data_IF_980753139413
#
_entry.id   IF_980753139413
#
_cell.length_a   1.000
_cell.length_b   1.000
_cell.length_c   1.000
_cell.angle_alpha   90.00
_cell.angle_beta   90.00
_cell.angle_gamma   90.00
#
_symmetry.space_group_name_H-M   'P 1'
#
loop_
_entity.id
_entity.type
_entity.pdbx_description
1 polymer ?
#
# COMPACT_ATOMS: atom_id res chain seq x y z
N UNK A 1 -53.99 -49.61 0.54
CA UNK A 1 -52.69 -49.80 1.18
C UNK A 1 -51.27 -49.42 0.58
N UNK A 2 -51.76 -48.15 -0.05
CA UNK A 2 -50.38 -47.71 -0.90
C UNK A 2 -49.56 -47.00 -0.21
N UNK A 3 -48.00 -47.76 -0.11
CA UNK A 3 -46.79 -47.19 0.39
C UNK A 3 -46.61 -46.20 -0.59
N UNK A 4 -46.33 -44.87 0.24
CA UNK A 4 -45.27 -43.86 -0.50
C UNK A 4 -43.67 -43.86 -0.04
N UNK A 5 -42.97 -44.28 -0.92
CA UNK A 5 -41.80 -44.16 -0.95
C UNK A 5 -41.16 -42.45 -0.70
N UNK A 6 -40.68 -41.82 -0.44
CA UNK A 6 -40.07 -40.88 -0.26
C UNK A 6 -38.90 -40.68 -0.32
N UNK A 7 -37.96 -40.01 -1.45
CA UNK A 7 -36.68 -40.24 -2.06
C UNK A 7 -36.40 -38.93 -1.35
N UNK A 8 -35.81 -38.94 -1.08
CA UNK A 8 -34.77 -37.59 -0.44
C UNK A 8 -33.56 -37.66 -1.36
N UNK A 9 -33.55 -36.92 -1.96
CA UNK A 9 -32.25 -36.07 -2.62
C UNK A 9 -31.25 -35.67 -1.75
N UNK A 10 -29.86 -35.82 -2.02
CA UNK A 10 -28.75 -34.97 -1.18
C UNK A 10 -28.55 -34.12 -2.34
N UNK A 11 -28.29 -32.86 -1.96
CA UNK A 11 -28.16 -32.25 -2.70
C UNK A 11 -26.68 -31.84 -2.54
N UNK A 12 -25.79 -32.61 -3.08
CA UNK A 12 -24.03 -31.85 -2.91
C UNK A 12 -23.95 -30.51 -3.76
N UNK A 13 -24.22 -29.71 -2.13
CA UNK A 13 -23.67 -28.23 -2.77
C UNK A 13 -21.92 -28.42 -2.91
N UNK A 14 -21.41 -28.57 -4.05
CA UNK A 14 -20.02 -28.59 -4.13
C UNK A 14 -19.73 -26.92 -4.03
N UNK A 15 -19.07 -26.90 -2.87
CA UNK A 15 -18.22 -25.54 -3.01
C UNK A 15 -16.55 -25.68 -3.85
N UNK A 16 -16.89 -24.37 -4.66
CA UNK A 16 -15.71 -24.68 -5.43
C UNK A 16 -14.88 -23.15 -4.76
N UNK A 17 -14.34 -23.90 -4.42
CA UNK A 17 -12.70 -22.87 -3.53
C UNK A 17 -12.40 -22.12 -4.65
N UNK A 18 -12.75 -20.77 -4.94
CA UNK A 18 -11.73 -20.32 -5.21
C UNK A 18 -10.67 -20.48 -4.87
N UNK A 19 -9.59 -20.35 -6.31
CA UNK A 19 -7.78 -20.46 -5.80
C UNK A 19 -7.35 -19.00 -5.90
N UNK A 20 -7.60 -18.08 -5.14
CA UNK A 20 -7.10 -16.99 -5.06
C UNK A 20 -5.63 -16.81 -5.23
N UNK A 21 -4.91 -17.71 -6.25
CA UNK A 21 -3.23 -17.42 -6.52
C UNK A 21 -3.15 -15.90 -7.32
N UNK A 22 -2.23 -15.96 -6.86
CA UNK A 22 -1.21 -14.27 -7.45
C UNK A 22 -1.23 -14.34 -9.28
N UNK A 23 -2.45 -13.35 -9.64
CA UNK A 23 -2.11 -13.11 -11.37
C UNK A 23 -0.73 -13.05 -11.58
N UNK A 24 0.24 -13.49 -12.09
CA UNK A 24 1.45 -13.55 -12.66
C UNK A 24 2.47 -14.38 -11.68
N UNK A 25 3.72 -14.35 -11.89
CA UNK A 25 4.81 -15.50 -11.50
C UNK A 25 5.03 -14.85 -9.63
N UNK A 26 5.09 -15.54 -8.84
CA UNK A 26 5.24 -15.34 -7.28
C UNK A 26 6.52 -16.09 -6.58
N UNK A 27 7.24 -15.30 -6.49
CA UNK A 27 8.70 -15.70 -5.48
C UNK A 27 8.83 -15.36 -4.35
N UNK A 28 9.15 -16.40 -3.29
CA UNK A 28 9.13 -16.05 -2.03
C UNK A 28 10.79 -15.95 -1.70
N UNK A 29 11.09 -14.79 -1.13
CA UNK A 29 12.47 -14.56 -0.69
C UNK A 29 12.84 -15.08 0.56
N UNK A 30 13.43 -15.60 1.53
CA UNK A 30 13.82 -16.06 2.51
C UNK A 30 15.37 -16.35 2.88
N UNK A 31 16.10 -16.14 4.51
CA UNK A 31 17.61 -16.04 4.71
C UNK A 31 17.16 -17.94 4.93
N UNK A 32 18.68 -18.22 4.86
CA UNK A 32 18.97 -19.70 5.48
C UNK A 32 18.71 -19.71 6.49
N UNK A 33 18.60 -18.71 7.64
CA UNK A 33 18.25 -19.06 8.75
C UNK A 33 17.17 -19.04 9.52
N UNK A 34 16.13 -18.12 8.66
CA UNK A 34 14.75 -18.07 9.07
C UNK A 34 14.32 -19.36 8.39
N UNK A 35 14.34 -19.97 7.01
CA UNK A 35 14.27 -21.29 6.57
C UNK A 35 14.38 -22.10 7.47
N UNK A 36 15.24 -22.33 7.99
CA UNK A 36 15.86 -23.14 9.31
C UNK A 36 14.82 -23.48 10.35
N UNK A 37 13.92 -22.20 10.53
CA UNK A 37 12.98 -22.23 11.84
C UNK A 37 11.80 -23.28 11.77
N UNK A 38 10.85 -24.22 12.36
CA UNK A 38 10.07 -25.07 11.51
C UNK A 38 9.03 -24.00 11.32
N UNK A 39 8.60 -22.95 12.55
CA UNK A 39 7.33 -22.39 12.57
C UNK A 39 7.33 -21.12 11.29
N UNK A 40 8.60 -20.74 10.64
CA UNK A 40 8.97 -19.76 9.49
C UNK A 40 9.07 -20.59 8.51
N UNK A 41 9.19 -21.61 8.58
CA UNK A 41 9.27 -22.52 7.27
C UNK A 41 7.72 -22.68 6.85
N UNK A 42 6.91 -23.44 7.88
CA UNK A 42 5.70 -23.19 7.87
C UNK A 42 4.84 -21.48 7.09
N UNK A 43 5.60 -20.73 7.24
CA UNK A 43 4.89 -19.10 6.84
C UNK A 43 4.96 -19.26 5.21
N UNK A 44 6.16 -19.45 4.70
CA UNK A 44 7.21 -19.93 3.68
C UNK A 44 6.22 -20.54 3.09
N UNK A 45 6.17 -22.30 3.54
CA UNK A 45 5.03 -22.88 2.75
C UNK A 45 4.05 -22.35 2.59
N UNK A 46 3.18 -21.80 3.26
CA UNK A 46 1.98 -21.18 3.19
C UNK A 46 1.76 -20.54 2.16
N UNK A 47 2.97 -19.55 1.51
CA UNK A 47 2.70 -18.78 0.45
C UNK A 47 2.79 -19.41 -0.76
N UNK A 48 3.79 -20.64 -0.40
CA UNK A 48 3.98 -21.19 -1.83
C UNK A 48 2.88 -22.22 -2.25
N UNK A 49 1.66 -22.14 -1.51
CA UNK A 49 0.73 -23.17 -1.76
C UNK A 49 -0.71 -22.08 -2.20
N UNK A 50 -0.22 -21.25 -1.11
CA UNK A 50 -1.05 -20.02 -1.59
C UNK A 50 -1.29 -19.54 -3.47
N UNK A 51 0.37 -19.48 -3.64
CA UNK A 51 0.33 -18.29 -4.95
C UNK A 51 1.20 -19.41 -5.92
N UNK A 52 1.51 -20.65 -5.57
CA UNK A 52 2.24 -21.74 -6.77
C UNK A 52 4.06 -21.16 -6.91
N UNK A 53 4.10 -20.39 -5.92
CA UNK A 53 5.45 -19.89 -5.90
C UNK A 53 6.85 -20.38 -5.63
N UNK A 54 7.82 -19.78 -6.39
CA UNK A 54 9.35 -20.27 -6.24
C UNK A 54 9.83 -19.76 -5.35
N UNK A 55 10.83 -20.72 -4.60
CA UNK A 55 11.58 -20.64 -3.19
C UNK A 55 12.92 -20.46 -3.44
N UNK A 56 12.90 -18.71 -3.25
CA UNK A 56 15.05 -17.91 -3.35
C UNK A 56 15.45 -17.78 -1.57
N UNK A 57 16.45 -18.71 -1.27
CA UNK A 57 17.05 -19.05 -0.25
C UNK A 57 18.53 -18.15 -0.47
N UNK A 58 18.51 -17.31 0.50
CA UNK A 58 19.62 -16.73 0.76
C UNK A 58 20.51 -17.01 2.10
N UNK A 59 22.65 -16.71 2.05
CA UNK A 59 22.59 -16.94 2.79
C UNK A 59 22.96 -16.03 3.92
N UNK A 60 23.66 -15.15 3.55
CA UNK A 60 24.09 -14.00 4.46
C UNK A 60 23.42 -12.23 4.08
N UNK A 61 23.08 -11.81 2.86
CA UNK A 61 22.69 -10.88 2.24
C UNK A 61 21.33 -10.87 1.74
N UNK A 62 20.18 -10.24 1.63
CA UNK A 62 19.07 -10.40 0.77
C UNK A 62 19.65 -9.90 -1.16
N UNK A 63 20.58 -9.13 -1.02
CA UNK A 63 21.05 -8.55 -2.81
C UNK A 63 21.99 -10.17 -3.30
N UNK A 64 22.19 -10.99 -2.33
CA UNK A 64 22.65 -12.73 -3.09
C UNK A 64 21.30 -12.65 -3.82
N UNK A 65 20.51 -12.81 -3.85
CA UNK A 65 18.90 -12.97 -4.89
C UNK A 65 19.11 -12.75 -5.88
N UNK A 66 19.60 -11.50 -6.13
CA UNK A 66 19.40 -10.49 -7.69
C UNK A 66 19.95 -11.84 -8.37
N UNK A 67 20.98 -12.51 -8.82
CA UNK A 67 21.12 -13.47 -9.77
C UNK A 67 19.99 -14.24 -10.13
N UNK A 68 18.91 -15.16 -9.30
CA UNK A 68 17.85 -15.87 -9.25
C UNK A 68 16.57 -15.33 -9.47
N UNK A 69 16.33 -13.89 -8.85
CA UNK A 69 15.23 -13.14 -9.03
C UNK A 69 15.38 -12.23 -10.78
N UNK A 70 16.59 -11.71 -11.22
CA UNK A 70 16.87 -11.35 -12.57
C UNK A 70 16.40 -12.84 -13.68
N UNK A 71 16.58 -14.12 -13.18
CA UNK A 71 16.47 -15.54 -13.82
C UNK A 71 14.95 -15.41 -14.03
N UNK A 72 14.29 -15.49 -12.90
CA UNK A 72 13.04 -15.77 -12.81
C UNK A 72 11.90 -14.38 -13.16
N UNK A 73 12.19 -13.82 -12.71
CA UNK A 73 11.67 -12.27 -13.54
C UNK A 73 10.70 -11.77 -12.64
N UNK A 74 9.96 -12.20 -11.60
CA UNK A 74 8.24 -12.75 -11.40
C UNK A 74 7.89 -11.47 -10.84
N UNK A 75 6.61 -11.07 -10.81
CA UNK A 75 5.79 -10.14 -10.96
C UNK A 75 5.58 -9.88 -9.74
N UNK A 76 6.13 -10.82 -8.45
CA UNK A 76 5.30 -10.34 -6.98
C UNK A 76 6.91 -11.23 -6.21
N UNK A 77 7.40 -10.19 -5.78
CA UNK A 77 8.02 -10.87 -4.54
C UNK A 77 7.53 -10.95 -2.66
N UNK A 78 7.37 -12.21 -2.10
CA UNK A 78 7.34 -11.28 -0.63
C UNK A 78 8.84 -12.45 0.17
N UNK A 79 9.31 -10.80 0.70
CA UNK A 79 10.45 -11.51 1.41
C UNK A 79 10.14 -11.65 2.74
N UNK A 80 9.85 -13.24 3.06
CA UNK A 80 9.68 -13.39 4.58
C UNK A 80 10.90 -13.29 5.65
N UNK A 81 10.75 -12.93 6.60
CA UNK A 81 11.54 -12.54 7.43
C UNK A 81 11.26 -12.27 9.46
N UNK A 82 12.05 -12.96 9.68
CA UNK A 82 12.01 -12.44 11.33
C UNK A 82 11.81 -10.90 11.86
N UNK A 83 11.29 -10.30 12.98
CA UNK A 83 11.29 -9.29 13.35
C UNK A 83 12.87 -8.49 13.28
N UNK A 84 13.52 -9.71 14.13
CA UNK A 84 15.13 -9.05 14.32
C UNK A 84 15.74 -9.02 12.96
N UNK A 85 15.67 -9.70 11.72
CA UNK A 85 16.11 -9.75 10.46
C UNK A 85 15.16 -8.43 9.97
N UNK A 86 14.47 -7.97 9.76
CA UNK A 86 13.78 -6.40 9.38
C UNK A 86 14.35 -5.30 9.85
N UNK A 87 15.22 -4.81 9.80
CA UNK A 87 15.71 -3.99 9.59
C UNK A 87 15.99 -2.78 9.33
N UNK A 88 16.10 -1.54 9.20
CA UNK A 88 15.93 -0.28 8.30
C UNK A 88 17.37 -0.58 7.24
N UNK A 89 18.26 -1.17 7.41
CA UNK A 89 18.83 -1.73 6.27
C UNK A 89 18.43 -2.77 5.17
N UNK A 90 17.94 -3.67 6.33
CA UNK A 90 17.32 -4.84 5.24
C UNK A 90 15.83 -4.34 4.03
N UNK A 91 15.20 -3.31 4.40
CA UNK A 91 14.33 -2.56 3.86
C UNK A 91 14.92 -1.82 3.09
N UNK A 92 15.69 -0.92 3.20
CA UNK A 92 16.88 -0.28 2.32
C UNK A 92 17.21 -1.59 0.78
N UNK A 93 17.90 -2.48 1.37
CA UNK A 93 18.50 -3.63 0.45
C UNK A 93 17.91 -4.23 -0.46
N UNK A 94 16.48 -4.49 -0.02
CA UNK A 94 14.88 -4.93 -0.45
C UNK A 94 14.61 -3.79 -1.50
N UNK A 95 15.32 -2.60 -1.05
CA UNK A 95 14.34 -1.16 -2.96
C UNK A 95 15.79 -1.75 -3.46
N UNK A 96 16.85 -1.48 -3.22
CA UNK A 96 17.69 -1.37 -4.07
C UNK A 96 18.10 -2.34 -4.52
N UNK A 97 17.95 -3.77 -4.34
CA UNK A 97 17.63 -5.11 -4.75
C UNK A 97 16.59 -5.33 -6.02
N UNK A 98 15.02 -4.97 -5.53
CA UNK A 98 14.45 -4.90 -6.62
C UNK A 98 14.28 -4.13 -7.77
N UNK A 99 14.94 -2.83 -7.68
CA UNK A 99 15.29 -2.44 -9.13
C UNK A 99 16.73 -2.06 -9.51
N UNK A 100 17.16 -3.50 -9.65
CA UNK A 100 18.26 -4.11 -10.73
C UNK A 100 18.06 -5.68 -11.27
N UNK A 101 17.13 -5.84 -11.22
CA UNK A 101 16.60 -6.78 -12.00
C UNK A 101 16.45 -6.83 -13.69
N UNK A 102 16.45 -5.73 -13.56
CA UNK A 102 16.75 -5.32 -15.21
C UNK A 102 17.66 -3.73 -15.44
N UNK A 103 17.62 -3.19 -16.80
CA UNK A 103 18.52 -2.09 -16.55
C UNK A 103 18.18 -0.82 -16.56
N UNK A 104 16.66 -0.71 -16.20
CA UNK A 104 15.83 0.68 -15.62
C UNK A 104 16.40 1.04 -14.59
N UNK A 105 15.82 2.22 -14.08
CA UNK A 105 15.78 2.85 -12.10
C UNK A 105 15.00 2.45 -11.43
N UNK A 106 13.55 1.80 -12.24
CA UNK A 106 12.03 1.68 -11.67
C UNK A 106 12.95 0.24 -10.60
N UNK A 107 11.60 -0.29 -10.12
CA UNK A 107 11.30 -1.13 -9.21
C UNK A 107 10.65 -2.48 -9.97
N UNK A 108 11.01 -3.53 -10.57
CA UNK A 108 10.37 -4.30 -11.58
C UNK A 108 9.88 -5.33 -11.38
N UNK A 109 9.29 -5.45 -9.84
CA UNK A 109 8.31 -6.19 -9.12
C UNK A 109 7.68 -5.71 -8.35
N UNK A 110 6.56 -6.27 -7.76
CA UNK A 110 5.65 -6.04 -6.57
C UNK A 110 6.36 -6.49 -5.70
N UNK A 111 6.84 -6.26 -4.09
CA UNK A 111 7.05 -6.71 -3.13
C UNK A 111 6.65 -6.32 -1.82
N UNK A 112 6.95 -7.45 -1.18
CA UNK A 112 6.26 -6.91 0.01
C UNK A 112 7.27 -7.72 1.42
N UNK A 113 7.31 -6.87 2.43
CA UNK A 113 8.23 -7.77 3.35
C UNK A 113 7.10 -8.52 4.35
N UNK A 114 7.29 -10.05 4.56
CA UNK A 114 5.88 -10.34 5.58
C UNK A 114 6.99 -11.21 6.32
N UNK A 115 6.43 -10.02 8.00
CA UNK A 115 7.06 -10.29 9.16
C UNK A 115 5.74 -10.59 10.22
N UNK A 116 6.00 -10.64 11.40
CA UNK A 116 4.72 -10.74 12.46
C UNK A 116 5.24 -10.03 13.76
N UNK A 117 4.82 -10.34 14.71
CA UNK A 117 4.95 -10.11 16.43
C UNK A 117 6.12 -11.54 16.23
N UNK A 118 5.52 -12.55 15.92
CA UNK A 118 5.96 -13.93 15.88
C UNK A 118 5.63 -15.16 14.55
N UNK A 119 6.06 -15.81 14.19
CA UNK A 119 5.83 -16.69 13.36
C UNK A 119 3.81 -16.83 13.44
N UNK A 120 3.33 -16.84 14.52
CA UNK A 120 2.31 -17.43 14.38
C UNK A 120 1.22 -16.14 13.95
N UNK A 121 1.76 -14.57 14.02
CA UNK A 121 0.77 -13.80 13.57
C UNK A 121 1.43 -13.78 11.92
N UNK A 122 2.54 -14.17 11.81
CA UNK A 122 2.88 -13.85 10.08
C UNK A 122 2.23 -14.63 9.39
N UNK A 123 2.11 -16.09 9.93
CA UNK A 123 1.07 -17.01 9.31
C UNK A 123 -0.34 -16.69 8.96
N UNK A 124 -0.66 -16.13 9.89
CA UNK A 124 -2.23 -15.59 9.83
C UNK A 124 -2.30 -14.47 8.97
N UNK A 125 -1.25 -13.59 8.76
CA UNK A 125 -1.15 -12.52 7.74
C UNK A 125 -1.38 -14.02 6.23
N UNK A 126 -0.30 -14.60 5.97
CA UNK A 126 0.17 -15.45 5.27
C UNK A 126 -1.32 -15.95 4.69
N UNK A 127 -1.88 -16.82 5.25
CA UNK A 127 -3.30 -16.72 5.51
C UNK A 127 -4.07 -16.42 4.78
N UNK A 128 -4.24 -15.41 5.20
CA UNK A 128 -5.75 -14.17 4.66
C UNK A 128 -5.50 -14.44 3.22
N UNK A 129 -6.59 -14.53 2.47
CA UNK A 129 -7.01 -14.63 1.14
C UNK A 129 -7.76 -14.09 0.88
N UNK A 130 -8.79 -13.82 1.53
CA UNK A 130 -10.25 -12.40 0.92
C UNK A 130 -9.58 -11.16 0.88
N UNK A 131 -9.83 -10.90 -0.62
CA UNK A 131 -9.49 -9.53 -1.08
C UNK A 131 -10.23 -8.39 0.02
N UNK A 132 -9.74 -7.57 0.22
CA UNK A 132 -10.63 -5.88 1.10
C UNK A 132 -10.75 -5.00 -0.14
N UNK A 133 -12.14 -4.64 0.19
CA UNK A 133 -12.75 -3.34 -0.23
C UNK A 133 -13.08 -2.46 0.80
N UNK A 134 -12.15 -1.71 0.68
CA UNK A 134 -12.14 -0.24 1.30
C UNK A 134 -13.76 0.35 2.05
N UNK A 135 -14.50 0.48 2.57
CA UNK A 135 -15.47 1.33 2.46
C UNK A 135 -15.53 2.18 3.76
N UNK A 136 -15.09 2.05 4.85
CA UNK A 136 -14.70 2.15 6.50
C UNK A 136 -13.17 3.07 6.36
N UNK A 137 -13.22 4.11 6.28
CA UNK A 137 -12.04 4.73 6.57
C UNK A 137 -12.09 5.81 8.04
N UNK A 138 -10.78 5.51 8.36
CA UNK A 138 -10.46 6.86 9.90
C UNK A 138 -9.00 7.07 9.79
N UNK A 139 -8.93 8.16 10.58
CA UNK A 139 -8.23 8.80 10.29
C UNK A 139 -7.93 10.13 11.43
N UNK A 140 -6.60 10.10 11.88
CA UNK A 140 -5.80 11.36 12.92
C UNK A 140 -5.30 12.08 12.10
N UNK A 141 -5.60 12.07 10.83
CA UNK A 141 -4.93 13.49 9.94
C UNK A 141 -6.29 13.73 9.02
N UNK A 142 -6.38 14.92 8.19
CA UNK A 142 -6.95 15.71 7.49
C UNK A 142 -6.76 14.36 5.87
N UNK A 143 -7.78 13.54 5.50
CA UNK A 143 -7.96 13.08 3.85
C UNK A 143 -9.00 13.52 3.09
N UNK A 144 -8.82 13.31 1.92
CA UNK A 144 -10.17 13.45 1.09
C UNK A 144 -11.28 12.85 1.38
N UNK A 145 -11.88 12.52 2.33
CA UNK A 145 -13.19 11.87 2.20
C UNK A 145 -14.37 11.69 1.08
N UNK A 146 -13.95 12.92 0.63
CA UNK A 146 -15.23 12.72 -0.96
C UNK A 146 -14.64 11.67 -2.10
N UNK A 147 -14.09 11.10 -1.60
CA UNK A 147 -13.37 9.72 -2.80
C UNK A 147 -13.61 8.67 -2.02
N UNK A 148 -13.75 8.47 -0.45
CA UNK A 148 -14.15 7.35 0.62
C UNK A 148 -15.90 7.57 0.28
N UNK A 149 -16.27 6.23 0.40
CA UNK A 149 -17.56 5.73 0.54
C UNK A 149 -18.62 6.01 1.78
N UNK A 150 -17.61 6.26 2.98
CA UNK A 150 -17.70 6.75 4.40
C UNK A 150 -16.41 6.15 5.37
N UNK A 151 -16.19 7.65 5.99
CA UNK A 151 -15.47 7.54 7.00
C UNK A 151 -15.24 9.00 7.83
N UNK A 152 -14.54 9.33 8.65
CA UNK A 152 -14.08 10.22 9.27
C UNK A 152 -12.34 10.68 9.51
N UNK A 153 -12.67 11.53 10.07
CA UNK A 153 -10.81 12.17 10.26
C UNK A 153 -10.80 13.29 11.34
N UNK A 154 -9.86 13.04 12.73
CA UNK A 154 -9.62 14.16 13.40
C UNK A 154 -8.43 15.29 12.98
N UNK A 155 -8.48 16.12 13.18
CA UNK A 155 -7.77 17.24 12.95
C UNK A 155 -6.57 17.22 13.72
N UNK A 156 -5.10 17.05 13.38
CA UNK A 156 -3.97 16.76 14.46
C UNK A 156 -3.63 18.11 14.19
N UNK A 157 -3.99 19.29 13.42
CA UNK A 157 -3.43 20.48 13.62
C UNK A 157 -4.18 21.67 14.40
N UNK A 158 -5.93 21.44 14.37
CA UNK A 158 -6.75 22.25 14.42
C UNK A 158 -7.78 21.32 15.75
N UNK A 159 -7.76 21.55 16.56
CA UNK A 159 -8.26 20.97 18.13
C UNK A 159 -10.01 21.02 17.81
N UNK A 160 -10.81 19.94 18.31
CA UNK A 160 -12.13 19.85 18.26
C UNK A 160 -13.07 19.16 16.76
N UNK A 161 -11.82 19.84 15.92
CA UNK A 161 -12.22 19.53 14.04
C UNK A 161 -12.38 18.03 14.06
N UNK A 162 -13.95 17.53 14.06
CA UNK A 162 -14.14 16.28 13.10
C UNK A 162 -14.60 16.54 12.09
N UNK A 163 -14.12 15.73 10.89
CA UNK A 163 -15.46 15.55 9.56
C UNK A 163 -15.64 14.53 9.41
N UNK A 164 -17.08 14.21 8.98
CA UNK A 164 -17.42 13.02 8.46
C UNK A 164 -17.91 13.10 7.58
N UNK A 165 -17.72 11.77 6.90
CA UNK A 165 -18.93 11.12 5.80
C UNK A 165 -19.88 10.11 5.62
N UNK A 166 -21.00 10.04 5.85
CA UNK A 166 -21.69 9.04 6.02
C UNK A 166 -21.62 8.59 4.36
N UNK A 167 -22.37 7.28 4.31
CA UNK A 167 -22.89 6.08 2.79
C UNK A 167 -23.48 7.13 2.26
N UNK A 168 -23.37 7.77 0.94
CA UNK A 168 -24.56 8.56 0.07
C UNK A 168 -24.26 9.55 0.73
N UNK A 169 -23.66 10.27 1.87
CA UNK A 169 -23.86 11.69 2.16
C UNK A 169 -22.28 12.76 1.67
N UNK A 170 -22.62 13.87 1.61
CA UNK A 170 -21.27 14.89 1.70
C UNK A 170 -20.84 14.69 3.21
N UNK A 171 -19.18 14.72 2.67
CA UNK A 171 -18.82 15.05 4.14
C UNK A 171 -18.97 16.49 5.07
N UNK A 172 -19.30 16.48 6.15
CA UNK A 172 -19.87 17.69 7.39
C UNK A 172 -18.85 17.52 8.21
N UNK A 173 -18.34 18.96 8.53
CA UNK A 173 -17.86 18.86 9.96
C UNK A 173 -18.30 19.32 10.98
N UNK A 174 -17.85 18.46 11.75
CA UNK A 174 -18.63 18.62 13.24
C UNK A 174 -17.57 19.16 14.90
N UNK A 175 -17.81 19.05 15.57
CA UNK A 175 -17.26 19.30 16.98
C UNK A 175 -16.78 17.90 17.69
N UNK A 176 -15.44 17.68 17.44
CA UNK A 176 -14.76 16.40 18.16
C UNK A 176 -14.86 16.82 19.61
N UNK A 177 -14.36 15.85 20.36
CA UNK A 177 -14.18 15.89 21.66
C UNK A 177 -12.53 16.19 21.91
N UNK A 178 -12.20 17.23 23.05
CA UNK A 178 -11.08 17.69 23.51
C UNK A 178 -9.59 16.93 23.10
N UNK A 179 -10.14 15.70 23.96
CA UNK A 179 -8.96 15.00 23.83
C UNK A 179 -10.09 13.62 22.96
N UNK A 180 -8.99 13.02 21.78
CA UNK A 180 -9.21 12.26 20.93
C UNK A 180 -9.09 11.01 20.61
N UNK A 181 -8.88 10.58 21.56
CA UNK A 181 -8.03 9.14 22.25
C UNK A 181 -8.65 8.35 21.89
N UNK A 182 -10.01 8.17 23.01
CA UNK A 182 -11.07 7.38 23.14
C UNK A 182 -11.25 7.18 21.91
N UNK A 183 -11.98 8.27 21.01
CA UNK A 183 -13.03 8.04 20.04
C UNK A 183 -11.87 8.11 18.61
N UNK A 184 -10.48 7.70 18.91
CA UNK A 184 -9.95 7.08 17.87
C UNK A 184 -9.65 6.05 18.11
N UNK A 185 -9.85 5.23 19.10
CA UNK A 185 -9.73 4.02 19.73
C UNK A 185 -11.01 3.00 19.25
N UNK A 186 -12.52 4.01 19.41
CA UNK A 186 -13.48 3.29 19.05
C UNK A 186 -13.48 3.48 17.21
N UNK A 187 -12.84 3.90 16.40
CA UNK A 187 -13.37 3.87 15.35
C UNK A 187 -12.16 2.37 14.50
N UNK A 188 -11.46 1.58 15.85
CA UNK A 188 -10.67 0.58 15.55
C UNK A 188 -11.81 -0.68 15.99
N UNK A 189 -12.54 -0.20 17.40
CA UNK A 189 -13.29 -1.39 18.27
C UNK A 189 -14.37 -1.46 17.70
N UNK A 190 -15.44 -0.22 17.59
CA UNK A 190 -16.90 -0.02 17.55
C UNK A 190 -17.04 -0.06 16.11
N UNK A 191 -16.93 1.36 15.37
CA UNK A 191 -16.99 1.69 13.96
C UNK A 191 -15.93 -0.07 12.86
N UNK A 192 -14.98 0.07 13.11
CA UNK A 192 -14.18 -1.26 12.35
C UNK A 192 -13.89 -0.72 11.31
N UNK A 193 -12.93 0.36 11.20
CA UNK A 193 -12.54 0.71 9.64
C UNK A 193 -11.69 -0.05 8.94
N UNK A 194 -12.02 0.03 7.98
CA UNK A 194 -11.00 -1.03 6.66
C UNK A 194 -9.59 -0.52 6.69
N UNK A 195 -9.66 1.05 7.01
CA UNK A 195 -8.35 1.89 6.13
C UNK A 195 -8.24 2.91 7.84
N UNK A 196 -6.99 2.62 8.24
CA UNK A 196 -7.10 3.67 9.34
C UNK A 196 -5.75 3.90 9.07
N UNK A 197 -5.64 5.49 9.06
CA UNK A 197 -4.45 6.95 8.78
C UNK A 197 -4.27 7.79 9.85
N UNK A 198 -2.22 7.85 9.74
CA UNK A 198 -2.09 8.86 11.01
C UNK A 198 -0.96 9.24 10.06
N UNK A 199 -0.72 10.51 11.11
CA UNK A 199 0.33 11.70 10.81
C UNK A 199 0.95 12.13 11.75
N UNK A 200 1.98 12.93 12.04
CA UNK A 200 2.78 13.52 12.80
C UNK A 200 3.68 12.72 13.90
N UNK A 201 3.78 13.38 15.19
CA UNK A 201 4.99 12.86 16.18
C UNK A 201 4.94 11.09 16.09
N UNK A 202 5.81 10.30 16.05
CA UNK A 202 5.71 9.23 16.49
C UNK A 202 7.17 9.08 16.57
N UNK A 203 7.32 7.80 17.48
CA UNK A 203 8.39 6.63 17.43
C UNK A 203 7.96 5.52 17.07
N UNK A 204 9.22 4.46 17.09
CA UNK A 204 9.05 3.12 16.99
C UNK A 204 7.87 2.55 17.93
N UNK A 205 7.46 3.06 18.83
CA UNK A 205 6.67 2.42 20.28
C UNK A 205 5.55 3.23 20.60
N UNK A 206 5.24 4.44 20.19
CA UNK A 206 4.31 5.42 20.38
C UNK A 206 3.94 6.36 18.87
N UNK A 207 2.67 6.43 18.87
CA UNK A 207 2.06 7.63 17.59
C UNK A 207 1.35 8.66 18.88
N UNK A 208 2.30 9.89 18.83
CA UNK A 208 1.35 11.28 19.40
C UNK A 208 0.03 11.78 18.50
N UNK A 209 -1.13 11.38 19.45
CA UNK A 209 -2.47 12.05 18.32
C UNK A 209 -2.50 14.02 18.56
N UNK A 210 -2.33 14.62 17.96
CA UNK A 210 -2.49 15.83 17.46
C UNK A 210 -0.89 16.86 17.78
N UNK A 211 -1.11 16.92 16.27
CA UNK A 211 0.25 17.90 16.33
C UNK A 211 0.93 18.92 16.64
N UNK A 212 -0.51 20.01 16.92
CA UNK A 212 -0.53 21.42 17.30
C UNK A 212 -1.06 21.45 18.66
N UNK A 213 -1.58 20.66 19.13
CA UNK A 213 -2.42 20.63 20.81
C UNK A 213 -2.26 19.21 21.60
N UNK A 214 -2.63 19.53 22.70
CA UNK A 214 -2.43 18.21 23.51
C UNK A 214 -3.62 17.39 23.15
N UNK A 215 -2.89 15.83 23.00
CA UNK A 215 -4.07 15.12 23.03
C UNK A 215 -3.04 13.94 23.85
N UNK A 216 -3.99 12.80 23.63
CA UNK A 216 -3.38 11.04 24.06
C UNK A 216 -2.62 10.55 23.04
N UNK A 217 -1.80 9.59 23.42
CA UNK A 217 -0.98 8.67 22.30
C UNK A 217 -1.84 6.88 22.27
N UNK A 218 -1.43 6.47 21.05
CA UNK A 218 -1.63 5.28 20.75
C UNK A 218 -0.14 4.56 21.06
N UNK A 219 0.14 3.29 21.94
CA UNK A 219 1.29 3.18 21.93
C UNK A 219 1.24 1.20 22.09
N UNK A 220 2.04 0.71 21.77
CA UNK A 220 2.92 -0.64 21.87
C UNK A 220 2.99 -0.90 22.69
N UNK A 221 3.23 -2.37 23.41
CA UNK A 221 4.12 -2.84 24.39
C UNK A 221 3.40 -4.47 23.76
N UNK A 222 4.94 -5.36 24.18
CA UNK A 222 4.67 -6.46 23.59
C UNK A 222 3.74 -7.20 22.73
N UNK A 223 3.71 -6.74 21.67
CA UNK A 223 2.77 -7.19 20.70
C UNK A 223 1.37 -6.34 20.38
N UNK A 224 0.73 -5.59 21.37
CA UNK A 224 -0.22 -4.94 22.12
C UNK A 224 -0.70 -3.95 21.53
N UNK A 225 -1.58 -3.29 21.26
CA UNK A 225 -1.60 -1.80 20.98
C UNK A 225 -3.02 -1.27 22.12
N UNK A 226 -2.81 -0.02 22.17
CA UNK A 226 -3.43 0.68 23.51
C UNK A 226 -3.18 2.12 23.24
N UNK A 227 -4.58 2.90 23.57
CA UNK A 227 -4.56 4.70 23.60
C UNK A 227 -4.15 4.85 25.23
N UNK A 228 -3.32 5.63 25.27
CA UNK A 228 -3.60 6.52 26.45
C UNK A 228 -4.07 8.20 26.73
N UNK A 229 -4.94 8.10 26.90
CA UNK A 229 -5.51 9.99 27.32
C UNK A 229 -4.52 10.79 27.89
N UNK A 230 -5.58 12.12 27.71
CA UNK A 230 -4.95 13.44 28.34
C UNK A 230 -4.92 13.15 30.03
N UNK A 231 -5.51 12.09 30.34
CA UNK A 231 -5.58 12.14 31.92
C UNK A 231 -4.63 10.37 32.19
N UNK A 232 -4.05 10.52 31.50
CA UNK A 232 -3.31 8.61 31.39
C UNK A 232 -3.61 7.19 31.88
N UNK A 233 -5.00 7.18 31.30
CA UNK A 233 -6.19 6.56 31.18
C UNK A 233 -5.76 5.76 30.44
N UNK A 234 -5.97 4.47 30.75
CA UNK A 234 -5.27 3.57 29.47
C UNK A 234 -6.33 3.20 28.64
N UNK A 235 -6.69 2.48 27.50
CA UNK A 235 -7.73 2.30 26.55
C UNK A 235 -7.54 1.44 25.77
N UNK A 236 -7.53 0.18 25.92
CA UNK A 236 -7.44 -1.27 25.04
C UNK A 236 -7.70 -0.94 23.66
N UNK A 237 -7.41 -1.51 23.04
CA UNK A 237 -7.44 -1.86 21.51
C UNK A 237 -7.94 -3.34 21.48
N UNK A 238 -9.02 -3.62 20.52
CA UNK A 238 -9.47 -4.85 20.10
C UNK A 238 -10.17 -5.05 19.08
N UNK A 239 -9.41 -5.32 18.09
CA UNK A 239 -9.82 -4.69 16.84
C UNK A 239 -9.16 -5.81 15.44
N UNK A 240 -10.07 -6.77 15.60
CA UNK A 240 -9.40 -8.10 14.35
C UNK A 240 -9.82 -8.04 13.08
N UNK A 241 -10.59 -7.23 12.52
CA UNK A 241 -11.22 -7.53 11.39
C UNK A 241 -10.09 -6.65 10.32
N UNK A 242 -9.95 -7.41 9.24
CA UNK A 242 -8.74 -7.57 8.28
C UNK A 242 -8.68 -5.60 7.88
N UNK A 243 -7.65 -4.90 7.94
CA UNK A 243 -7.39 -3.56 7.31
C UNK A 243 -6.02 -3.65 6.99
N UNK A 244 -5.91 -2.20 6.11
CA UNK A 244 -4.53 -1.23 5.94
C UNK A 244 -4.56 -0.03 7.29
N UNK A 245 -3.35 -0.13 7.48
CA UNK A 245 -2.57 0.91 8.05
C UNK A 245 -1.58 1.58 7.39
N UNK A 246 -2.06 3.38 6.86
CA UNK A 246 -1.15 4.08 6.09
C UNK A 246 -0.14 5.27 7.04
N UNK A 247 0.71 5.09 7.96
CA UNK A 247 1.15 6.17 8.82
C UNK A 247 2.15 6.92 7.93
N UNK A 248 1.52 7.64 6.86
CA UNK A 248 1.82 8.95 5.84
C UNK A 248 3.14 9.97 6.25
N UNK A 249 2.67 10.05 7.37
CA UNK A 249 3.91 11.17 8.65
C UNK A 249 4.83 11.25 9.21
N UNK A 250 4.27 9.61 10.37
CA UNK A 250 5.12 8.96 11.13
C UNK A 250 6.16 9.06 10.93
N UNK A 251 7.38 9.55 11.58
CA UNK A 251 7.91 9.18 12.10
C UNK A 251 8.37 7.22 12.44
N UNK A 252 9.20 6.58 11.73
CA UNK A 252 9.84 5.21 12.76
C UNK A 252 8.81 4.10 12.76
N UNK A 253 7.34 4.61 12.51
CA UNK A 253 6.45 3.49 12.29
C UNK A 253 6.30 2.28 11.41
N UNK A 254 7.00 2.36 10.58
CA UNK A 254 7.89 1.21 9.58
C UNK A 254 9.28 0.96 10.82
N UNK A 255 9.62 0.91 11.54
CA UNK A 255 11.21 0.42 12.40
C UNK A 255 10.33 -0.59 13.27
N UNK A 256 11.23 -1.74 13.15
CA UNK A 256 11.35 -2.91 14.10
C UNK A 256 12.38 -2.60 14.72
N UNK A 257 12.09 -2.42 15.77
CA UNK A 257 13.52 -2.31 16.93
C UNK A 257 13.33 -3.12 18.22
N UNK A 258 12.42 -4.19 18.01
CA UNK A 258 12.07 -5.20 19.01
C UNK A 258 10.74 -5.43 19.55
N UNK A 259 9.92 -5.70 20.51
CA UNK A 259 9.07 -6.75 20.62
C UNK A 259 7.87 -5.83 20.65
N UNK A 260 8.20 -3.94 21.96
CA UNK A 260 7.30 -3.43 21.49
C UNK A 260 7.10 -2.53 20.15
N UNK A 261 7.80 -2.61 19.15
CA UNK A 261 7.72 -1.92 17.94
C UNK A 261 5.97 -1.91 17.22
N UNK A 262 5.43 -0.63 17.01
CA UNK A 262 4.33 -0.75 16.57
C UNK A 262 3.88 -1.15 15.41
N UNK A 263 4.83 -1.21 14.57
CA UNK A 263 4.91 -1.63 13.05
C UNK A 263 3.75 -3.40 13.75
N UNK A 264 4.83 -4.29 14.41
CA UNK A 264 4.06 -5.25 15.29
C UNK A 264 2.61 -5.58 15.81
N UNK A 265 2.68 -4.56 16.60
CA UNK A 265 1.68 -4.10 17.14
C UNK A 265 0.31 -4.10 16.49
N UNK A 266 0.32 -3.06 15.57
CA UNK A 266 -0.63 -3.04 14.05
C UNK A 266 -0.61 -4.46 13.70
N UNK A 267 0.15 -5.54 13.17
CA UNK A 267 0.08 -6.52 12.81
C UNK A 267 -0.77 -7.67 13.47
N UNK A 268 -0.30 -7.36 14.77
CA UNK A 268 -0.68 -8.69 15.89
C UNK A 268 -2.26 -8.39 16.44
N UNK A 269 -2.30 -7.16 16.38
CA UNK A 269 -3.27 -7.00 17.69
C UNK A 269 -4.59 -6.38 17.23
N UNK A 270 -4.19 -5.77 16.22
CA UNK A 270 -5.10 -4.53 14.90
C UNK A 270 -5.82 -5.09 14.04
N UNK A 271 -4.90 -6.56 13.52
CA UNK A 271 -5.83 -7.12 12.21
C UNK A 271 -5.24 -5.90 10.97
N UNK A 272 -3.96 -5.71 10.99
CA UNK A 272 -3.26 -5.27 9.95
C UNK A 272 -2.59 -6.30 9.32
N UNK A 273 -3.37 -6.20 7.72
CA UNK A 273 -2.40 -7.13 6.96
C UNK A 273 -1.60 -6.57 5.53
N UNK A 274 -2.05 -5.44 5.30
CA UNK A 274 -0.79 -4.68 4.63
C UNK A 274 -0.89 -3.33 5.37
N UNK A 275 0.09 -2.59 5.31
CA UNK A 275 0.72 -1.24 5.67
C UNK A 275 2.47 -0.77 5.42
N UNK A 276 2.39 0.46 5.39
CA UNK A 276 3.87 0.69 4.95
C UNK A 276 3.94 1.80 5.86
N UNK A 277 5.31 1.98 6.30
CA UNK A 277 6.07 2.62 7.50
C UNK A 277 7.25 3.08 6.97
N UNK A 278 7.86 4.62 7.24
CA UNK A 278 9.14 4.99 7.87
C UNK A 278 10.01 3.87 8.67
N UNK A 279 11.27 3.73 8.31
CA UNK A 279 11.73 2.99 9.23
C UNK A 279 12.81 4.01 9.97
N UNK A 280 12.80 5.22 9.51
CA UNK A 280 14.08 6.60 9.78
C UNK A 280 13.34 7.66 10.51
N UNK A 281 13.73 8.43 11.17
CA UNK A 281 12.84 10.29 10.91
C UNK A 281 12.99 10.83 9.74
N UNK A 282 10.93 10.79 9.99
CA UNK A 282 10.60 11.25 8.24
C UNK A 282 10.70 13.05 8.35
N UNK A 283 11.26 13.70 7.21
CA UNK A 283 11.86 14.77 6.99
C UNK A 283 11.00 15.49 5.83
N UNK A 284 11.30 14.71 4.26
CA UNK A 284 10.74 14.87 3.17
C UNK A 284 9.06 14.58 2.86
N UNK A 285 9.02 13.39 3.30
CA UNK A 285 7.63 12.67 3.10
C UNK A 285 6.95 12.47 1.91
N UNK A 286 7.92 12.25 0.86
CA UNK A 286 7.19 11.86 -0.77
C UNK A 286 6.84 10.60 -0.99
N UNK A 287 7.58 9.68 -0.32
CA UNK A 287 6.92 7.85 -0.27
C UNK A 287 5.48 8.03 0.48
N UNK A 288 5.91 8.47 1.62
CA UNK A 288 4.55 8.36 2.71
C UNK A 288 3.43 9.57 2.26
N UNK A 289 3.36 10.63 2.68
CA UNK A 289 2.10 11.57 2.13
C UNK A 289 1.87 11.04 0.83
N UNK A 290 2.82 10.57 -0.70
CA UNK A 290 2.14 10.51 -2.06
C UNK A 290 1.34 9.01 -2.47
N UNK A 291 0.89 8.45 -1.44
CA UNK A 291 0.37 7.11 -1.85
C UNK A 291 -0.94 7.26 -1.51
N UNK A 292 -1.18 8.64 -0.80
CA UNK A 292 -3.09 9.21 -1.07
C UNK A 292 -3.10 9.63 -2.08
N UNK A 293 -2.62 10.47 -3.20
CA UNK A 293 -2.50 10.69 -4.26
C UNK A 293 -3.03 9.85 -5.43
N UNK A 294 -2.55 8.46 -5.42
CA UNK A 294 -2.75 7.42 -6.26
C UNK A 294 -3.92 6.14 -5.25
N UNK A 295 -3.94 5.68 -4.01
CA UNK A 295 -4.63 5.12 -2.83
C UNK A 295 -5.97 5.43 -2.78
N UNK A 296 -6.28 6.96 -2.04
CA UNK A 296 -7.62 7.27 -1.61
C UNK A 296 -8.59 8.01 -2.88
N UNK A 297 -7.01 8.88 -3.42
CA UNK A 297 -7.72 10.23 -4.26
C UNK A 297 -8.03 9.49 -5.97
N UNK A 298 -7.76 8.47 -5.83
CA UNK A 298 -8.17 7.61 -7.23
C UNK A 298 -8.83 6.12 -7.08
N UNK A 299 -10.19 6.06 -6.33
CA UNK A 299 -10.93 5.36 -5.71
C UNK A 299 -10.94 3.98 -6.60
N UNK A 300 -11.02 2.47 -6.23
CA UNK A 300 -11.26 2.01 -7.00
C UNK A 300 -10.14 1.30 -8.21
N UNK A 301 -9.12 2.44 -8.67
CA UNK A 301 -8.01 2.03 -9.28
C UNK A 301 -6.74 1.62 -9.44
N UNK A 302 -6.51 1.52 -8.31
CA UNK A 302 -5.14 0.68 -7.57
C UNK A 302 -5.49 -0.09 -6.57
N UNK A 303 -4.86 -1.16 -6.38
CA UNK A 303 -4.77 -2.07 -4.61
C UNK A 303 -3.67 -1.15 -4.23
N UNK A 304 -3.76 -1.52 -2.84
CA UNK A 304 -2.28 -0.59 -1.93
C UNK A 304 -0.95 -0.86 -2.52
N UNK A 305 -0.42 -1.88 -2.41
CA UNK A 305 0.35 -2.08 -3.50
C UNK A 305 0.95 -1.00 -4.76
N UNK A 306 -0.16 -1.53 -5.67
CA UNK A 306 -0.06 -1.05 -7.07
C UNK A 306 0.35 0.73 -6.23
N UNK A 307 -0.70 1.10 -5.66
CA UNK A 307 -0.45 2.25 -5.54
C UNK A 307 0.87 3.20 -4.60
N UNK A 308 1.30 1.83 -3.85
CA UNK A 308 2.44 2.24 -3.41
C UNK A 308 3.70 2.57 -4.34
N UNK A 309 4.08 1.74 -5.33
CA UNK A 309 4.94 1.33 -6.40
C UNK A 309 4.47 2.66 -7.41
N UNK A 310 3.00 3.22 -8.18
CA UNK A 310 3.17 3.66 -8.69
C UNK A 310 3.95 5.07 -8.02
N UNK A 311 3.61 5.23 -6.58
CA UNK A 311 4.38 6.65 -6.17
C UNK A 311 5.55 6.57 -5.90
N UNK A 312 6.50 5.34 -5.85
CA UNK A 312 7.55 4.74 -6.29
C UNK A 312 7.96 4.96 -7.19
N UNK A 313 7.52 5.06 -8.19
CA UNK A 313 8.00 5.42 -9.61
C UNK A 313 7.82 6.61 -9.89
N UNK A 314 7.09 7.33 -9.05
CA UNK A 314 6.83 8.86 -9.33
C UNK A 314 8.01 9.51 -8.86
N UNK A 315 8.52 9.05 -7.72
CA UNK A 315 9.56 9.58 -6.97
C UNK A 315 10.80 9.24 -7.72
N UNK A 316 11.04 8.13 -8.36
CA UNK A 316 12.23 7.98 -9.60
C UNK A 316 12.18 8.73 -10.37
N UNK A 317 11.28 9.14 -11.25
CA UNK A 317 10.83 9.82 -12.30
C UNK A 317 11.27 11.14 -11.94
N UNK A 318 10.63 11.42 -10.61
CA UNK A 318 11.12 12.78 -10.28
C UNK A 318 12.81 13.06 -9.81
N UNK A 319 13.30 12.31 -9.23
CA UNK A 319 14.59 12.41 -8.84
C UNK A 319 15.73 12.47 -10.55
N UNK A 320 15.33 11.73 -11.34
CA UNK A 320 15.84 11.45 -12.81
C UNK A 320 15.61 12.78 -13.66
N UNK A 321 14.76 13.69 -13.10
CA UNK A 321 14.99 14.90 -14.02
C UNK A 321 16.09 16.20 -13.66
N UNK A 322 17.10 16.52 -14.84
CA UNK A 322 17.69 17.40 -14.83
C UNK A 322 17.10 18.46 -14.06
N UNK A 323 15.75 19.41 -14.01
CA UNK A 323 15.01 19.97 -13.88
C UNK A 323 14.53 20.42 -11.88
N UNK A 324 15.00 18.83 -11.18
CA UNK A 324 14.17 18.90 -10.32
C UNK A 324 15.43 19.57 -9.13
N UNK A 325 15.12 20.34 -8.20
CA UNK A 325 15.86 21.24 -7.41
C UNK A 325 17.52 20.16 -6.75
N UNK A 326 18.33 20.37 -6.29
CA UNK A 326 19.57 20.02 -5.71
C UNK A 326 18.76 19.58 -4.01
N UNK A 327 17.84 20.49 -3.20
CA UNK A 327 16.97 20.14 -2.05
C UNK A 327 15.69 19.09 -2.80
N UNK A 328 15.19 18.93 -3.70
CA UNK A 328 14.17 17.91 -4.02
C UNK A 328 15.05 16.43 -4.13
N UNK A 329 16.28 16.51 -5.04
CA UNK A 329 16.82 15.46 -5.02
C UNK A 329 17.71 14.76 -3.55
N UNK A 330 17.94 15.61 -2.98
CA UNK A 330 18.32 15.17 -1.23
C UNK A 330 17.67 14.65 -0.59
N UNK A 331 15.85 15.18 -1.14
CA UNK A 331 14.94 14.60 -0.45
C UNK A 331 14.45 13.32 -0.47
N UNK A 332 14.51 13.31 -1.99
CA UNK A 332 13.57 12.21 -2.90
C UNK A 332 14.90 11.00 -2.67
N UNK A 333 16.27 11.50 -2.76
CA UNK A 333 17.65 10.33 -2.30
C UNK A 333 16.84 9.53 -0.84
N UNK A 334 16.87 10.53 0.27
CA UNK A 334 16.63 9.72 1.03
C UNK A 334 15.30 9.32 1.62
N UNK A 335 14.34 9.89 0.76
CA UNK A 335 12.70 9.19 0.89
C UNK A 335 12.54 7.85 0.27
N UNK A 336 13.82 7.39 -1.03
CA UNK A 336 13.55 6.22 -1.74
C UNK A 336 13.99 4.98 -1.71
N UNK A 337 14.60 4.82 -0.37
CA UNK A 337 14.76 3.62 0.18
C UNK A 337 14.65 3.19 1.61
N UNK A 338 13.67 4.35 2.14
CA UNK A 338 13.64 4.33 3.92
C UNK A 338 11.99 3.35 4.20
N UNK A 339 11.14 3.60 3.31
CA UNK A 339 9.57 3.03 3.70
C UNK A 339 9.33 1.45 3.29
N UNK A 340 9.22 0.71 4.21
CA UNK A 340 9.09 -0.54 4.34
C UNK A 340 7.35 -0.60 3.64
N UNK A 341 7.30 -1.81 3.02
CA UNK A 341 5.69 -2.31 3.03
C UNK A 341 5.72 -3.52 3.32
N UNK A 342 4.91 -3.34 4.54
CA UNK A 342 4.60 -4.99 5.37
C UNK A 342 3.51 -5.76 4.70
N UNK A 343 3.21 -7.27 4.86
CA UNK A 343 2.77 -7.52 4.36
C UNK A 343 3.11 -8.76 2.87
N UNK A 344 1.58 -9.57 2.58
CA UNK A 344 1.90 -10.35 0.98
C UNK A 344 1.53 -8.96 0.21
N UNK A 345 2.55 -8.60 -0.91
CA UNK A 345 2.40 -8.07 -1.39
C UNK A 345 1.20 -8.31 -2.86
N UNK A 346 0.76 -9.60 -2.92
CA UNK A 346 -0.25 -10.06 -4.00
C UNK A 346 -1.47 -9.56 -3.20
N UNK A 347 -1.75 -9.47 -1.81
CA UNK A 347 -3.45 -9.74 -1.42
C UNK A 347 -3.75 -8.39 -2.01
N UNK A 348 -4.99 -8.31 -2.26
CA UNK A 348 -5.74 -7.09 -2.94
C UNK A 348 -6.37 -6.50 -1.90
N UNK A 349 -5.89 -5.36 -1.47
CA UNK A 349 -6.72 -4.29 -0.89
C UNK A 349 -6.87 -3.12 -1.68
N UNK A 350 -8.04 -3.31 -1.97
CA UNK A 350 -8.49 -1.78 -2.75
C UNK A 350 -9.74 -0.65 -2.25
N UNK A 351 -9.85 0.40 -2.59
CA UNK A 351 -10.92 1.65 -1.76
C UNK A 351 -11.61 0.99 -2.98
N UNK A 352 -12.90 0.92 -2.03
CA UNK A 352 -14.40 0.69 -3.12
C UNK A 352 -14.53 1.52 -3.95
N UNK A 353 -15.09 1.65 -5.14
CA UNK A 353 -15.35 2.54 -6.79
C UNK A 353 -15.64 3.37 -6.47
N UNK A 354 -15.12 4.28 -6.59
CA UNK A 354 -15.81 5.76 -6.67
C UNK A 354 -15.55 7.06 -7.95
N UNK A 355 -16.20 7.96 -7.64
CA UNK A 355 -15.72 9.06 -9.31
C UNK A 355 -14.25 9.29 -8.92
N UNK A 356 -13.69 9.13 -9.60
CA UNK A 356 -12.01 9.79 -10.36
C UNK A 356 -12.29 11.06 -11.02
N UNK A 357 -11.70 11.97 -11.03
CA UNK A 357 -11.21 12.83 -11.68
C UNK A 357 -11.25 12.89 -13.08
N UNK A 358 -10.84 11.86 -13.62
CA UNK A 358 -9.94 11.61 -14.98
C UNK A 358 -9.64 10.12 -14.67
N UNK A 359 -10.52 9.70 -16.28
CA UNK A 359 -9.88 7.95 -16.26
C UNK A 359 -8.85 7.31 -16.51
N UNK A 360 -8.02 6.36 -16.77
CA UNK A 360 -7.67 5.86 -17.09
C UNK A 360 -8.09 4.44 -18.01
N UNK A 361 -7.53 4.33 -18.70
CA UNK A 361 -7.64 3.16 -20.11
C UNK A 361 -6.31 2.56 -20.74
N UNK A 362 -5.61 1.19 -20.41
CA UNK A 362 -4.95 0.36 -21.56
C UNK A 362 -5.54 -0.85 -22.43
N UNK A 363 -6.12 -0.40 -23.38
CA UNK A 363 -6.29 -0.66 -24.46
C UNK A 363 -5.37 -1.68 -25.42
N UNK A 364 -5.39 -3.11 -25.18
CA UNK A 364 -4.63 -3.76 -25.83
C UNK A 364 -5.21 -4.55 -26.91
N UNK A 365 -3.98 -4.57 -28.40
CA UNK A 365 -4.27 -5.25 -29.36
C UNK A 365 -3.39 -6.47 -29.28
N UNK A 366 -2.79 -6.79 -30.75
CA UNK A 366 -2.39 -7.91 -30.17
C UNK A 366 -0.79 -7.51 -30.28
N UNK A 367 -0.15 -6.68 -30.81
CA UNK A 367 1.35 -5.79 -31.12
C UNK A 367 1.60 -4.34 -30.34
N UNK A 368 -0.12 -3.99 -29.94
CA UNK A 368 0.14 -2.92 -29.48
C UNK A 368 -0.81 -2.32 -28.35
N UNK A 369 -0.65 -1.43 -27.75
CA UNK A 369 -1.15 -0.92 -26.63
C UNK A 369 -1.10 0.74 -26.49
N UNK A 370 -2.67 0.85 -26.14
CA UNK A 370 -2.98 2.65 -26.01
C UNK A 370 -3.69 2.68 -24.79
N UNK A 371 -2.44 3.44 -23.82
CA UNK A 371 -2.62 4.55 -22.80
C UNK A 371 -3.34 5.63 -22.99
N UNK A 372 -4.48 5.69 -22.10
CA UNK A 372 -5.89 6.68 -22.66
C UNK A 372 -5.93 6.86 -21.12
N UNK A 373 -6.06 9.04 -21.10
CA UNK A 373 -5.81 9.63 -19.67
C UNK A 373 -7.41 10.74 -20.63
N UNK A 374 -8.65 10.25 -19.79
CA UNK A 374 -9.75 11.14 -20.09
C UNK A 374 -10.34 12.18 -19.22
N UNK A 375 -9.90 13.62 -18.99
CA UNK A 375 -10.83 14.46 -17.97
C UNK A 375 -11.94 14.25 -17.89
N UNK A 376 -12.31 13.83 -16.48
CA UNK A 376 -13.74 14.35 -15.76
C UNK A 376 -14.73 15.57 -15.51
N UNK A 377 -13.53 16.08 -14.88
CA UNK A 377 -14.17 17.52 -14.35
C UNK A 377 -13.61 18.36 -14.77
N UNK A 378 -13.68 18.82 -15.70
CA UNK A 378 -13.54 20.01 -16.90
C UNK A 378 -11.95 20.09 -16.29
N UNK A 379 -10.97 21.16 -16.17
CA UNK A 379 -9.89 22.02 -16.49
C UNK A 379 -9.60 21.34 -14.39
N UNK A 380 -10.22 21.32 -14.00
CA UNK A 380 -9.72 20.96 -12.58
C UNK A 380 -9.60 19.23 -12.38
N UNK A 381 -9.24 18.54 -13.58
CA UNK A 381 -9.33 17.06 -13.76
C UNK A 381 -7.78 16.76 -13.11
N UNK A 382 -7.46 17.61 -13.47
CA UNK A 382 -5.67 17.07 -12.84
C UNK A 382 -5.17 17.65 -11.68
N UNK A 383 -6.06 18.70 -11.16
CA UNK A 383 -5.69 19.32 -9.94
C UNK A 383 -5.62 18.44 -8.98
N UNK A 384 -4.93 19.05 -7.89
CA UNK A 384 -4.70 18.53 -6.23
C UNK A 384 -5.81 18.32 -5.66
N UNK A 385 -6.24 16.82 -5.30
CA UNK A 385 -7.70 16.50 -4.87
C UNK A 385 -7.66 17.63 -3.12
N UNK A 386 -6.11 16.75 -2.64
CA UNK A 386 -5.69 17.28 -1.04
C UNK A 386 -5.04 17.68 -0.89
N UNK A 387 -4.14 18.61 -0.39
CA UNK A 387 -3.01 19.57 -0.01
C UNK A 387 -2.35 19.37 1.08
N UNK A 388 -3.34 18.63 2.41
CA UNK A 388 -2.92 18.10 3.50
C UNK A 388 -1.38 17.29 3.49
N UNK A 389 -0.67 17.81 4.42
CA UNK A 389 0.74 17.30 4.17
C UNK A 389 1.79 17.12 3.40
N UNK A 390 2.69 16.70 3.36
CA UNK A 390 3.85 16.99 2.78
C UNK A 390 4.23 16.52 1.20
N UNK A 391 4.90 16.81 0.27
CA UNK A 391 5.01 16.82 -1.22
C UNK A 391 3.89 16.19 -1.63
N UNK A 392 2.52 16.41 -1.64
CA UNK A 392 1.18 16.24 -2.22
C UNK A 392 1.16 16.78 -3.86
N UNK A 393 0.57 16.04 -4.38
CA UNK A 393 0.02 16.38 -5.90
C UNK A 393 1.01 16.35 -7.02
N UNK A 394 0.82 16.28 -8.43
CA UNK A 394 1.57 16.96 -9.49
C UNK A 394 1.87 15.41 -9.53
N UNK A 395 1.61 14.51 -9.17
CA UNK A 395 1.94 13.09 -9.88
C UNK A 395 1.29 12.87 -10.87
N UNK A 396 2.05 12.28 -11.61
CA UNK A 396 2.28 11.20 -12.85
C UNK A 396 0.99 10.51 -13.19
N UNK A 397 0.13 10.18 -14.58
CA UNK A 397 -0.26 8.99 -14.83
C UNK A 397 0.59 7.59 -14.62
N UNK A 398 0.16 6.21 -13.80
CA UNK A 398 0.55 5.15 -13.93
C UNK A 398 -0.32 4.42 -14.65
N UNK A 399 -0.04 3.62 -15.47
CA UNK A 399 -0.39 2.29 -15.71
C UNK A 399 0.03 1.14 -15.33
N UNK A 400 -0.24 0.03 -14.97
CA UNK A 400 0.63 -1.33 -15.08
C UNK A 400 0.21 -2.46 -15.88
N UNK A 401 0.93 -2.77 -16.53
CA UNK A 401 0.56 -3.82 -17.28
C UNK A 401 0.38 -5.28 -16.81
N UNK A 402 -0.23 -6.37 -17.61
CA UNK A 402 -0.78 -7.01 -16.92
C UNK A 402 0.30 -8.66 -16.95
N UNK A 403 1.05 -8.49 -18.36
CA UNK A 403 1.99 -9.24 -18.40
C UNK A 403 3.09 -8.09 -19.39
N UNK A 404 4.40 -8.71 -18.49
CA UNK A 404 6.06 -7.84 -19.12
C UNK A 404 5.82 -8.08 -20.86
N UNK A 405 6.16 -6.93 -21.30
CA UNK A 405 6.40 -6.64 -22.29
C UNK A 405 8.13 -6.31 -23.31
N UNK A 406 8.30 -6.29 -23.96
CA UNK A 406 10.17 -5.88 -24.64
C UNK A 406 9.91 -5.61 -26.04
N UNK A 407 10.53 -5.02 -26.90
CA UNK A 407 11.18 -4.13 -28.48
C UNK A 407 10.01 -3.04 -27.91
N UNK A 408 10.02 -2.48 -27.21
CA UNK A 408 8.53 -1.17 -27.02
C UNK A 408 9.27 0.04 -27.91
N UNK A 409 8.45 0.49 -28.68
CA UNK A 409 8.54 2.04 -29.51
C UNK A 409 6.86 2.43 -29.90
N UNK A 410 7.05 3.57 -28.72
CA UNK A 410 5.87 4.54 -29.00
C UNK A 410 5.88 5.18 -30.51
N UNK A 411 4.72 5.08 -30.76
CA UNK A 411 4.23 5.06 -32.08
C UNK A 411 3.49 6.89 -32.11
N UNK A 412 2.93 7.35 -31.36
CA UNK A 412 2.07 8.32 -30.32
C UNK A 412 2.06 8.85 -29.46
N UNK A 413 1.99 10.15 -29.44
CA UNK A 413 1.85 10.57 -27.80
C UNK A 413 3.26 10.92 -27.50
N UNK A 414 4.35 11.01 -28.02
CA UNK A 414 5.93 11.69 -27.66
C UNK A 414 5.70 12.90 -26.83
N UNK A 415 4.57 14.30 -27.34
CA UNK A 415 4.45 15.04 -26.62
C UNK A 415 4.19 15.35 -25.18
N UNK A 416 3.87 14.34 -24.71
CA UNK A 416 3.40 13.99 -23.71
C UNK A 416 4.77 13.11 -22.82
N UNK A 417 5.67 13.26 -22.88
CA UNK A 417 7.11 12.51 -22.60
C UNK A 417 6.94 11.18 -21.94
N UNK A 418 6.03 10.51 -21.93
CA UNK A 418 5.87 8.98 -21.71
C UNK A 418 7.15 8.25 -21.76
N UNK A 419 7.12 7.37 -20.35
CA UNK A 419 8.44 6.62 -20.13
C UNK A 419 6.91 5.00 -20.34
N UNK A 420 7.87 4.47 -21.21
CA UNK A 420 7.09 2.74 -21.09
C UNK A 420 8.37 1.59 -20.55
N UNK A 421 7.87 1.17 -19.93
CA UNK A 421 9.48 -0.31 -19.26
C UNK A 421 8.32 -1.38 -19.75
N UNK A 422 8.74 -2.34 -19.26
CA UNK A 422 8.49 -4.03 -19.45
C UNK A 422 7.19 -4.29 -18.91
N UNK A 423 6.45 -3.19 -17.47
CA UNK A 423 5.57 -3.73 -16.74
C UNK A 423 4.88 -2.39 -16.78
N UNK A 424 4.99 -1.23 -16.77
CA UNK A 424 4.35 -0.17 -16.18
C UNK A 424 4.63 1.22 -17.66
N UNK A 425 3.51 1.85 -17.94
CA UNK A 425 3.71 3.14 -18.49
C UNK A 425 3.46 4.43 -16.97
N UNK A 426 4.38 5.59 -17.27
CA UNK A 426 4.45 6.42 -16.87
C UNK A 426 4.48 7.74 -17.54
N UNK A 427 2.93 8.50 -17.78
CA UNK A 427 2.73 9.57 -18.72
C UNK A 427 3.27 11.15 -17.32
N UNK A 428 3.89 11.68 -17.69
CA UNK A 428 3.76 12.92 -16.62
C UNK A 428 2.63 14.12 -16.74
N UNK A 429 1.98 14.56 -15.95
CA UNK A 429 0.80 15.18 -15.97
C UNK A 429 1.26 16.81 -16.40
N UNK A 430 0.35 16.96 -17.52
CA UNK A 430 0.19 18.55 -17.88
C UNK A 430 0.40 19.76 -16.86
N UNK A 431 0.70 20.69 -16.97
CA UNK A 431 0.88 21.78 -16.60
C UNK A 431 -0.83 22.15 -16.65
N UNK A 432 -1.79 22.12 -18.00
CA UNK A 432 -2.95 22.30 -17.36
C UNK A 432 -3.77 21.28 -18.23
N UNK A 433 -4.80 21.09 -17.76
CA UNK A 433 -6.01 20.01 -18.70
C UNK A 433 -7.01 20.85 -19.38
N UNK A 434 -6.29 20.24 -20.59
CA UNK A 434 -7.51 20.84 -21.53
C UNK A 434 -8.56 19.82 -21.37
N UNK A 435 -9.93 19.79 -20.84
CA UNK A 435 -10.92 19.33 -20.95
C UNK A 435 -11.49 18.46 -22.23
N UNK A 436 -11.03 18.92 -23.71
CA UNK A 436 -11.63 18.51 -24.68
C UNK A 436 -10.96 17.49 -25.22
N UNK A 437 -9.63 17.26 -24.16
CA UNK A 437 -9.03 16.23 -25.36
C UNK A 437 -8.53 14.77 -24.28
N UNK A 438 -8.67 14.07 -25.34
CA UNK A 438 -7.94 12.55 -24.80
C UNK A 438 -6.42 12.69 -24.99
N UNK A 439 -5.61 12.41 -23.23
CA UNK A 439 -4.13 11.87 -23.96
C UNK A 439 -3.66 11.02 -23.99
N UNK A 440 -3.48 10.41 -25.25
CA UNK A 440 -3.39 9.23 -25.65
C UNK A 440 -1.50 8.72 -25.73
N UNK A 441 -1.29 7.81 -25.58
CA UNK A 441 0.49 7.07 -25.47
C UNK A 441 0.31 5.73 -26.98
N UNK A 442 -0.02 5.88 -27.66
CA UNK A 442 0.06 4.48 -28.34
C UNK A 442 1.32 3.50 -28.35
N UNK A 443 2.35 2.64 -28.22
CA UNK A 443 3.31 2.11 -28.03
C UNK A 443 3.04 0.44 -28.91
N UNK A 444 4.09 -0.17 -29.65
CA UNK A 444 4.32 -1.46 -30.19
C UNK A 444 5.04 -2.00 -29.31
N UNK A 445 5.12 -3.21 -29.03
CA UNK A 445 5.89 -4.00 -27.95
C UNK A 445 5.86 -5.54 -28.91
N UNK A 446 6.35 -6.42 -28.04
CA UNK A 446 6.34 -7.83 -28.01
C UNK A 446 6.02 -8.56 -26.48
N UNK A 447 5.46 -9.21 -26.38
CA UNK A 447 5.72 -10.43 -25.25
C UNK A 447 7.06 -10.91 -24.46
N UNK A 448 7.32 -10.13 -23.32
CA UNK A 448 8.62 -11.47 -22.80
C UNK A 448 7.80 -12.16 -22.30
N UNK A 449 8.70 -13.54 -23.06
CA UNK A 449 8.31 -15.36 -22.95
C UNK A 449 9.14 -15.66 -21.79
#
# INVERSE_FOLDING_TARGET
>A
MTTFQRIIAFIIVATTSTSYAADGTYTVVVSQQTNKKAEWKKVVQTLVEKHEAQVVVFADQVGHSLSQLTKQFPKYVCFVSTPAETTTEFVAAVHQLTRKLDDDPYTDTYWGILTGFDAANALSIAEHREPLTIHKVASGTEIALQCCTEGLWYDELVKNKLVQKKRGAAAKQLRGPDDTTSALVDTLNQYQADLFVTSGHATQGDWMIGFRYRNGFFRSKAGQMFGIDTSNTRIDIDSTNPKVYLPIGNCLMGNINGPDAMALAWMNDVGVKQMIGYTVPTWYGYQGWGILDYFIEQPGRYTMNQAFFANHHALVHRLSKSTTSAGDKRGLKFDRDVVAFYGDPAWSAKMANGQNRFEQTIDRDQNSMTFTITPNQGEASFDTVNNNGSQRGGRPFVGFFDQRIENIKITRGHELHPIVTDNFILVPRPSKCDPTKEYKVTFTFELLN
#
